data_IF_092755502346
#
_entry.id   IF_092755502346
#
_cell.length_a   1.000
_cell.length_b   1.000
_cell.length_c   1.000
_cell.angle_alpha   90.00
_cell.angle_beta   90.00
_cell.angle_gamma   90.00
#
_symmetry.space_group_name_H-M   'P 1'
#
loop_
_entity.id
_entity.type
_entity.pdbx_description
1 polymer ?
#
# COMPACT_ATOMS: atom_id res chain seq x y z
N UNK A 1 23.83 10.01 6.89
CA UNK A 1 22.24 10.05 7.31
C UNK A 1 21.87 9.10 7.86
N UNK A 2 21.43 9.33 9.14
CA UNK A 2 20.37 8.02 9.96
C UNK A 2 19.29 7.63 9.01
N UNK A 3 19.43 6.28 8.90
CA UNK A 3 18.02 5.94 7.89
C UNK A 3 16.41 6.50 8.66
N UNK A 4 15.97 7.11 8.12
CA UNK A 4 14.56 7.46 8.51
C UNK A 4 13.38 6.15 9.46
N UNK A 5 12.54 6.20 10.17
CA UNK A 5 11.88 5.32 10.67
C UNK A 5 11.48 4.47 9.76
N UNK A 6 10.08 5.28 9.38
CA UNK A 6 9.46 4.93 7.96
C UNK A 6 10.34 4.94 7.00
N UNK A 7 10.14 4.79 5.58
CA UNK A 7 10.47 4.81 4.22
C UNK A 7 9.42 4.65 3.43
N UNK A 8 9.77 5.63 2.05
CA UNK A 8 8.28 5.51 1.04
C UNK A 8 9.23 4.66 0.13
N UNK A 9 8.34 3.18 -0.88
CA UNK A 9 9.27 2.84 -1.63
C UNK A 9 8.19 2.90 -2.72
N UNK A 10 8.69 3.17 -4.33
CA UNK A 10 7.24 3.45 -5.16
C UNK A 10 7.54 2.49 -6.12
N UNK A 11 8.40 1.61 -5.88
CA UNK A 11 8.89 0.08 -6.12
C UNK A 11 7.91 -0.62 -6.00
N UNK A 12 6.48 -1.31 -6.67
CA UNK A 12 5.90 -2.30 -6.25
C UNK A 12 5.97 -3.64 -7.25
N UNK A 13 6.12 -4.40 -6.30
CA UNK A 13 6.59 -5.58 -6.36
C UNK A 13 5.39 -6.85 -6.32
N UNK A 14 5.51 -8.20 -6.70
CA UNK A 14 4.90 -8.60 -6.51
C UNK A 14 3.92 -9.54 -4.88
N UNK A 15 5.40 -9.58 -4.28
CA UNK A 15 5.70 -9.98 -2.99
C UNK A 15 4.83 -8.57 -2.03
N UNK A 16 4.80 -7.04 -2.56
CA UNK A 16 3.79 -6.23 -1.63
C UNK A 16 3.02 -6.09 -1.71
N UNK A 17 2.34 -6.83 -3.51
CA UNK A 17 0.69 -7.13 -3.82
C UNK A 17 0.41 -7.98 -2.94
N UNK A 18 1.18 -9.27 -2.20
CA UNK A 18 -0.10 -10.45 -1.78
C UNK A 18 0.36 -9.84 -0.13
N UNK A 19 0.79 -8.72 0.47
CA UNK A 19 0.78 -8.33 1.48
C UNK A 19 -0.06 -7.90 1.72
N UNK A 20 -0.46 -6.70 0.99
CA UNK A 20 -1.52 -5.88 1.01
C UNK A 20 -2.42 -6.52 0.79
N UNK A 21 -3.01 -7.20 0.17
CA UNK A 21 -3.73 -8.84 0.33
C UNK A 21 -4.27 -9.19 1.71
N UNK A 22 -3.29 -9.66 2.30
CA UNK A 22 -3.26 -10.31 3.61
C UNK A 22 -3.59 -8.97 4.68
N UNK A 23 -3.70 -7.66 4.59
CA UNK A 23 -3.65 -6.43 5.33
C UNK A 23 -5.00 -5.78 5.19
N UNK A 24 -5.44 -6.09 3.75
CA UNK A 24 -6.98 -5.50 3.52
C UNK A 24 -7.83 -7.04 3.85
N UNK A 25 -7.90 -7.87 4.27
CA UNK A 25 -8.74 -9.05 4.59
C UNK A 25 -8.71 -8.37 6.49
N UNK A 26 -7.93 -8.21 6.99
CA UNK A 26 -8.14 -7.69 8.50
C UNK A 26 -9.15 -6.51 8.65
N UNK A 27 -10.28 -6.45 9.13
CA UNK A 27 -11.27 -5.14 9.36
C UNK A 27 -10.58 -3.90 10.35
N UNK A 28 -9.72 -4.36 10.88
CA UNK A 28 -9.30 -3.49 11.83
C UNK A 28 -8.31 -2.64 11.43
N UNK A 29 -7.92 -3.30 9.79
CA UNK A 29 -7.06 -2.19 8.74
C UNK A 29 -7.74 -1.61 7.90
N UNK A 30 -8.86 -2.28 7.64
CA UNK A 30 -10.02 -1.75 6.37
C UNK A 30 -10.99 -0.77 6.81
N UNK A 31 -11.30 -1.31 8.05
CA UNK A 31 -12.51 -0.44 8.61
C UNK A 31 -12.65 1.25 8.73
N UNK A 32 -11.58 1.64 8.42
CA UNK A 32 -11.43 3.29 8.13
C UNK A 32 -11.27 3.83 6.64
N UNK A 33 -10.91 3.00 5.85
CA UNK A 33 -10.62 2.58 4.22
C UNK A 33 -12.14 2.50 3.37
N UNK A 34 -12.54 3.85 3.06
CA UNK A 34 -14.01 4.30 2.42
C UNK A 34 -14.08 3.08 0.87
N UNK A 35 -12.88 2.80 0.46
CA UNK A 35 -12.79 1.84 -0.77
C UNK A 35 -11.95 0.84 -0.56
N UNK A 36 -11.75 0.04 0.58
CA UNK A 36 -11.55 -1.24 0.75
C UNK A 36 -12.00 -2.51 0.25
N UNK A 37 -13.02 -2.74 -0.17
CA UNK A 37 -13.36 -3.66 -1.12
C UNK A 37 -13.19 -3.59 -2.58
N UNK A 38 -12.73 -2.44 -2.85
CA UNK A 38 -12.87 -2.11 -4.40
C UNK A 38 -11.15 -2.43 -4.49
N UNK A 39 -9.90 -1.86 -3.25
CA UNK A 39 -8.95 -2.24 -3.66
C UNK A 39 -8.97 -3.51 -3.86
N UNK A 40 -8.85 -4.25 -2.89
CA UNK A 40 -8.56 -5.38 -3.00
C UNK A 40 -8.94 -6.04 -3.98
N UNK A 41 -9.97 -6.28 -4.24
CA UNK A 41 -10.19 -7.05 -5.89
C UNK A 41 -9.63 -6.32 -7.10
N UNK A 42 -8.68 -5.04 -6.82
CA UNK A 42 -8.17 -4.27 -7.82
C UNK A 42 -6.90 -5.49 -7.92
N UNK A 43 -6.15 -5.23 -6.31
CA UNK A 43 -5.03 -6.17 -6.16
C UNK A 43 -4.94 -7.34 -6.90
N UNK A 44 -6.14 -8.09 -6.48
CA UNK A 44 -6.06 -9.62 -6.98
C UNK A 44 -6.41 -9.67 -8.23
N UNK A 45 -6.88 -9.20 -9.25
CA UNK A 45 -6.57 -8.72 -10.39
C UNK A 45 -5.48 -8.50 -10.92
N UNK A 46 -4.80 -7.78 -10.44
CA UNK A 46 -3.30 -7.27 -10.64
C UNK A 46 -2.30 -8.51 -11.03
N UNK A 47 -2.42 -9.68 -9.63
CA UNK A 47 -1.63 -10.45 -8.91
C UNK A 47 -2.66 -11.83 -10.15
N UNK A 48 -3.43 -12.01 -10.28
CA UNK A 48 -3.99 -12.85 -11.25
C UNK A 48 -3.89 -12.82 -12.82
N UNK A 49 -3.66 -11.73 -13.24
CA UNK A 49 -3.69 -11.09 -14.46
C UNK A 49 -2.35 -11.03 -15.26
N UNK A 50 -1.03 -11.09 -14.38
CA UNK A 50 0.35 -10.93 -14.52
C UNK A 50 1.51 -11.70 -13.99
N UNK A 51 2.44 -12.05 -14.94
CA UNK A 51 3.51 -13.18 -14.79
C UNK A 51 4.60 -11.69 -14.10
N UNK A 52 4.48 -10.71 -14.19
CA UNK A 52 5.35 -9.61 -14.02
C UNK A 52 5.72 -9.49 -12.38
N UNK A 53 7.27 -9.34 -12.30
CA UNK A 53 7.95 -9.21 -11.37
C UNK A 53 7.29 -7.79 -10.51
N UNK A 54 7.37 -7.27 -11.58
CA UNK A 54 7.12 -5.48 -10.94
C UNK A 54 5.47 -4.94 -11.19
N UNK A 55 4.87 -4.44 -10.38
CA UNK A 55 3.59 -4.13 -10.50
C UNK A 55 3.14 -2.76 -10.26
N UNK A 56 4.40 -2.06 -10.34
CA UNK A 56 4.16 -0.19 -10.13
C UNK A 56 3.56 0.48 -11.09
N UNK A 57 3.20 0.16 -12.21
CA UNK A 57 2.09 0.66 -13.51
C UNK A 57 0.98 0.43 -13.12
N UNK A 58 0.23 -0.85 -12.13
CA UNK A 58 -1.21 -1.02 -11.93
C UNK A 58 -0.98 0.29 -10.69
N UNK A 59 -0.67 -0.24 -9.55
CA UNK A 59 -0.97 0.50 -8.64
C UNK A 59 -0.48 2.38 -8.84
N UNK A 60 -0.26 2.72 -9.92
CA UNK A 60 -0.14 3.90 -10.02
C UNK A 60 -1.33 4.67 -11.33
N UNK A 61 -2.18 3.38 -11.25
CA UNK A 61 -3.57 4.25 -12.16
C UNK A 61 -4.27 5.15 -11.19
N UNK A 62 -4.53 6.01 -12.08
CA UNK A 62 -5.06 7.28 -11.22
C UNK A 62 -4.08 8.10 -9.82
N UNK A 63 -3.17 7.86 -9.89
CA UNK A 63 -2.20 8.27 -8.60
C UNK A 63 -0.90 8.17 -8.13
N UNK A 64 -0.51 7.72 -7.58
CA UNK A 64 0.64 7.52 -6.87
C UNK A 64 0.41 6.75 -5.65
N UNK A 65 1.51 5.28 -6.03
CA UNK A 65 1.46 4.33 -4.35
C UNK A 65 2.46 4.41 -4.24
N UNK A 66 2.81 3.73 -2.92
CA UNK A 66 3.73 3.80 -2.49
C UNK A 66 3.94 2.59 -1.20
N UNK A 67 4.73 1.80 -1.29
CA UNK A 67 5.24 0.92 0.44
C UNK A 67 5.78 2.14 1.29
N UNK A 68 4.95 1.78 2.44
CA UNK A 68 5.75 2.16 3.45
C UNK A 68 6.56 0.77 4.47
N UNK A 69 7.76 1.46 4.45
CA UNK A 69 8.59 0.37 4.91
C UNK A 69 9.65 0.67 5.95
N UNK A 70 9.97 -0.29 7.41
CA UNK A 70 10.43 0.22 8.37
C UNK A 70 12.11 0.27 8.06
N UNK A 71 12.61 0.36 8.92
CA UNK A 71 14.55 0.24 8.81
C UNK A 71 15.29 -1.02 8.53
N UNK A 72 14.69 -1.92 8.05
CA UNK A 72 14.74 -3.21 7.89
C UNK A 72 14.67 -3.56 6.63
N UNK A 73 13.77 -2.66 6.02
CA UNK A 73 13.00 -2.74 4.51
C UNK A 73 11.73 -4.02 4.68
N UNK A 74 10.99 -4.74 5.66
CA UNK A 74 10.14 -4.62 5.89
C UNK A 74 8.53 -3.64 5.25
N UNK A 75 7.59 -4.20 4.33
CA UNK A 75 6.33 -3.61 4.69
C UNK A 75 5.98 -3.21 6.22
N UNK A 76 5.22 -2.08 6.28
CA UNK A 76 4.90 -1.89 7.56
C UNK A 76 3.44 -1.61 7.02
N UNK A 77 2.65 -0.92 5.64
CA UNK A 77 1.96 0.13 5.34
C UNK A 77 1.87 0.40 4.33
N UNK A 78 1.67 1.25 3.51
CA UNK A 78 0.96 2.00 2.42
C UNK A 78 0.43 3.80 2.32
N UNK A 79 1.10 4.12 1.28
CA UNK A 79 0.53 5.46 0.96
C UNK A 79 -0.11 5.57 -0.34
N UNK A 80 -1.04 6.14 -0.66
CA UNK A 80 -1.88 6.60 -2.26
C UNK A 80 -1.97 8.29 -2.04
N UNK A 81 -1.54 8.64 -3.38
CA UNK A 81 -1.88 9.76 -3.55
C UNK A 81 -2.38 10.06 -4.85
N UNK A 82 -3.62 10.34 -4.54
CA UNK A 82 -5.22 10.75 -5.69
C UNK A 82 -4.85 11.97 -5.65
N UNK A 83 -4.86 12.58 -7.20
CA UNK A 83 -5.24 13.75 -7.58
C UNK A 83 -6.62 14.08 -8.20
N UNK A 84 -7.06 15.06 -7.42
CA UNK A 84 -8.74 15.13 -8.09
C UNK A 84 -8.95 16.61 -8.29
N UNK A 85 -8.31 16.68 -9.73
CA UNK A 85 -8.57 18.58 -9.88
C UNK A 85 -7.46 19.17 -9.27
N UNK A 86 -7.65 20.06 -8.83
CA UNK A 86 -6.43 21.22 -7.92
C UNK A 86 -6.09 20.52 -6.45
N UNK A 87 -7.00 19.94 -6.06
CA UNK A 87 -6.86 18.81 -4.52
C UNK A 87 -6.01 17.80 -4.65
N UNK A 88 -5.68 17.28 -3.84
CA UNK A 88 -4.89 15.80 -3.38
C UNK A 88 -5.64 15.12 -2.48
N UNK A 89 -6.20 13.92 -2.84
CA UNK A 89 -6.24 13.31 -1.37
C UNK A 89 -5.00 12.30 -1.07
N UNK A 90 -4.77 11.89 0.33
CA UNK A 90 -3.47 11.55 1.05
C UNK A 90 -4.38 10.00 1.35
N UNK A 91 -4.62 8.38 1.14
CA UNK A 91 -4.75 7.60 1.41
C UNK A 91 -3.60 6.62 2.16
N UNK A 92 -4.06 6.54 3.30
CA UNK A 92 -2.50 5.55 4.19
C UNK A 92 -3.21 4.75 4.76
N UNK A 93 -2.69 3.37 5.15
CA UNK A 93 -3.17 2.57 6.59
C UNK A 93 -1.58 2.18 6.67
N UNK A 94 -1.82 1.33 7.79
CA UNK A 94 -0.36 0.60 8.55
C UNK A 94 -1.02 -0.81 8.92
N UNK A 95 -0.36 -1.46 7.93
CA UNK A 95 -1.56 -2.74 7.78
C UNK A 95 -0.79 -3.59 8.79
N UNK A 96 0.06 -3.83 9.28
CA UNK A 96 0.37 -4.54 10.40
C UNK A 96 0.33 -3.92 11.93
N UNK A 97 -1.22 -4.47 12.37
CA UNK A 97 -1.74 -3.79 13.62
C UNK A 97 -0.63 -3.91 14.67
N UNK A 98 0.19 -5.03 14.87
CA UNK A 98 1.49 -4.61 16.33
C UNK A 98 2.67 -3.40 15.94
N UNK A 99 2.26 -2.80 14.85
CA UNK A 99 3.32 -1.55 14.94
C UNK A 99 2.49 -0.27 15.36
N UNK A 100 0.90 -0.14 15.50
CA UNK A 100 0.40 0.66 15.93
C UNK A 100 0.42 0.91 17.68
N UNK A 101 0.60 2.47 17.29
CA UNK A 101 0.93 3.42 18.38
C UNK A 101 2.81 3.22 19.05
N UNK A 102 3.13 3.03 17.87
CA UNK A 102 5.17 3.08 18.27
C UNK A 102 5.15 4.65 18.12
N UNK A 103 6.71 4.70 18.44
CA UNK A 103 7.35 6.54 18.63
C UNK A 103 8.26 6.04 18.61
#
# INVERSE_FOLDING_TARGET
MNKPFVSLRPEITRTHALTLMNWLEDERVTRYLNEASSVSRFIEQAIDRTQLPILTHLFNQGGRFFMAQDRDDRPVGFVRLIKTGRDCEIVLAIGDHDNWGRR
#
